data_IF_577394714520
#
_entry.id   IF_577394714520
#
_cell.length_a   1.000
_cell.length_b   1.000
_cell.length_c   1.000
_cell.angle_alpha   90.00
_cell.angle_beta   90.00
_cell.angle_gamma   90.00
#
_symmetry.space_group_name_H-M   'P 1'
#
loop_
_entity.id
_entity.type
_entity.pdbx_description
1 polymer ?
#
# COMPACT_ATOMS: atom_id res chain seq x y z
N UNK A 1 -5.91 -12.49 -31.05
CA UNK A 1 -5.19 -11.60 -32.47
C UNK A 1 -4.20 -10.84 -31.44
N UNK A 2 -3.40 -10.24 -31.39
CA UNK A 2 -2.25 -8.71 -31.35
C UNK A 2 -3.27 -8.13 -30.61
N UNK A 3 -4.41 -7.23 -31.46
CA UNK A 3 -5.00 -6.11 -31.10
C UNK A 3 -5.67 -6.36 -29.95
N UNK A 4 -5.86 -7.41 -28.95
CA UNK A 4 -6.39 -7.97 -28.20
C UNK A 4 -5.45 -7.47 -26.58
N UNK A 5 -4.07 -7.28 -27.24
CA UNK A 5 -3.11 -6.88 -25.89
C UNK A 5 -2.31 -5.49 -26.46
N UNK A 6 -3.05 -4.79 -27.23
CA UNK A 6 -2.55 -3.53 -27.36
C UNK A 6 -3.60 -2.35 -27.52
N UNK A 7 -3.47 -1.58 -26.32
CA UNK A 7 -4.45 -0.51 -25.62
C UNK A 7 -3.79 0.67 -26.24
N UNK A 8 -4.51 1.72 -26.81
CA UNK A 8 -3.80 3.30 -26.92
C UNK A 8 -2.43 3.39 -25.80
N UNK A 9 -2.63 4.66 -26.47
CA UNK A 9 -1.12 5.10 -25.84
C UNK A 9 -1.64 5.57 -24.67
N UNK A 10 -0.90 5.19 -23.15
CA UNK A 10 -1.84 6.12 -21.95
C UNK A 10 -1.06 6.41 -21.47
N UNK A 11 -0.63 7.81 -20.92
CA UNK A 11 0.19 8.28 -19.67
C UNK A 11 0.10 7.47 -18.54
N UNK A 12 0.97 6.89 -17.54
CA UNK A 12 1.14 5.92 -16.79
C UNK A 12 0.85 7.08 -15.85
N UNK A 13 1.29 8.15 -15.43
CA UNK A 13 0.58 8.96 -14.46
C UNK A 13 -0.58 9.46 -14.20
N UNK A 14 -1.34 9.51 -15.31
CA UNK A 14 -2.88 9.78 -15.74
C UNK A 14 -3.43 8.34 -15.22
N UNK A 15 -2.77 7.30 -15.41
CA UNK A 15 -3.59 5.97 -15.18
C UNK A 15 -3.58 5.43 -13.78
N UNK A 16 -2.11 6.30 -12.80
CA UNK A 16 -1.64 6.10 -11.74
C UNK A 16 -2.28 6.70 -10.84
N UNK A 17 -2.52 8.17 -11.46
CA UNK A 17 -2.83 9.23 -10.09
C UNK A 17 -4.22 9.89 -10.05
N UNK A 18 -4.99 10.32 -9.02
CA UNK A 18 -6.20 10.55 -9.82
C UNK A 18 -5.74 12.16 -8.78
N UNK A 19 -5.47 12.65 -7.60
CA UNK A 19 -5.09 13.71 -7.25
C UNK A 19 -3.56 13.79 -6.70
N UNK A 20 -3.24 14.65 -8.08
CA UNK A 20 -1.74 14.67 -7.95
C UNK A 20 -0.85 15.74 -7.26
N UNK A 21 -1.73 16.60 -6.34
CA UNK A 21 -0.75 17.49 -4.83
C UNK A 21 -1.31 16.56 -3.92
N UNK A 22 -1.53 15.57 -3.98
CA UNK A 22 -2.13 14.65 -2.69
C UNK A 22 -1.16 13.26 -3.12
N UNK A 23 -0.77 13.46 -4.10
CA UNK A 23 0.55 11.78 -4.34
C UNK A 23 1.97 12.18 -4.17
N UNK A 24 2.37 10.86 -3.35
CA UNK A 24 3.28 10.51 -3.42
C UNK A 24 3.74 9.14 -3.99
N UNK A 25 5.23 8.81 -3.86
CA UNK A 25 5.39 7.72 -4.82
C UNK A 25 6.90 7.36 -3.43
N UNK A 26 6.67 6.05 -3.22
CA UNK A 26 7.61 5.44 -2.04
C UNK A 26 7.65 3.69 -2.66
N UNK A 27 9.57 3.78 -2.00
CA UNK A 27 9.20 2.29 -2.23
C UNK A 27 9.11 1.64 -1.26
N UNK A 28 9.13 0.05 -1.94
CA UNK A 28 8.75 -1.41 -1.02
C UNK A 28 10.07 -1.95 -0.39
N UNK A 29 10.09 -1.87 0.77
CA UNK A 29 11.61 -2.64 1.55
C UNK A 29 11.04 -3.65 1.80
N UNK A 30 11.61 -4.83 2.25
CA UNK A 30 11.11 -6.27 2.57
C UNK A 30 10.14 -6.89 2.03
N UNK A 31 9.55 -7.89 2.70
CA UNK A 31 8.71 -8.79 1.85
C UNK A 31 7.24 -9.34 2.67
N UNK A 32 7.04 -8.03 3.06
CA UNK A 32 5.92 -8.35 4.35
C UNK A 32 4.53 -8.06 3.34
N UNK A 33 4.50 -7.89 1.77
CA UNK A 33 3.47 -7.17 1.06
C UNK A 33 3.54 -8.53 -0.12
N UNK A 34 4.61 -9.41 -0.27
CA UNK A 34 4.71 -10.35 -1.34
C UNK A 34 3.76 -11.12 -1.65
N UNK A 35 2.70 -11.93 -1.12
CA UNK A 35 1.51 -12.07 -1.29
C UNK A 35 0.20 -11.06 -2.55
N UNK A 36 0.97 -10.15 -2.51
CA UNK A 36 -0.27 -9.06 -2.60
C UNK A 36 0.51 -8.55 -4.32
N UNK A 37 1.74 -8.93 -4.17
CA UNK A 37 2.76 -8.78 -5.67
C UNK A 37 3.53 -7.32 -5.61
N UNK A 38 3.35 -6.70 -3.97
CA UNK A 38 4.70 -5.95 -3.35
C UNK A 38 6.02 -6.63 -3.17
N UNK A 39 7.18 -6.29 -4.26
CA UNK A 39 7.83 -6.86 -3.98
C UNK A 39 9.16 -5.62 -3.59
N UNK A 40 10.08 -5.94 -2.34
CA UNK A 40 11.30 -4.78 -2.49
C UNK A 40 11.93 -4.98 -3.38
N UNK A 41 11.88 -3.01 -3.66
CA UNK A 41 12.01 -2.50 -4.80
C UNK A 41 10.99 -1.76 -5.81
N UNK A 42 10.23 -2.22 -5.49
CA UNK A 42 8.84 -1.76 -6.00
C UNK A 42 8.77 -0.28 -5.70
N UNK A 43 7.90 0.58 -6.49
CA UNK A 43 7.45 1.47 -6.20
C UNK A 43 5.87 1.70 -6.07
N UNK A 44 5.53 2.16 -4.54
CA UNK A 44 4.10 2.17 -4.90
C UNK A 44 3.02 3.75 -4.89
N UNK A 45 1.84 4.19 -5.35
CA UNK A 45 1.51 5.57 -5.57
C UNK A 45 0.77 5.37 -4.30
N UNK A 46 0.94 6.57 -3.53
CA UNK A 46 0.20 6.68 -2.45
C UNK A 46 -0.76 8.13 -2.37
N UNK A 47 -2.10 7.97 -2.19
CA UNK A 47 -2.68 9.14 -2.54
C UNK A 47 -3.06 9.71 -0.76
N UNK A 48 -2.44 10.63 -0.15
CA UNK A 48 -3.14 11.37 0.98
C UNK A 48 -4.70 11.76 1.12
N UNK A 49 -5.81 12.11 0.05
CA UNK A 49 -6.37 12.49 -0.30
C UNK A 49 -7.63 11.67 -0.12
N UNK A 50 -7.54 10.25 -0.29
CA UNK A 50 -8.10 9.24 -0.09
C UNK A 50 -8.18 8.43 1.93
N UNK A 51 -10.00 8.28 1.65
CA UNK A 51 -10.18 7.86 2.89
C UNK A 51 -9.47 6.08 3.12
N UNK A 52 -9.02 5.68 3.93
CA UNK A 52 -8.83 4.20 4.02
C UNK A 52 -10.41 3.38 4.60
N UNK A 53 -10.39 2.58 4.18
CA UNK A 53 -11.33 1.34 4.12
C UNK A 53 -10.69 -0.15 4.49
N UNK A 54 -11.70 -1.01 5.26
CA UNK A 54 -11.25 -2.23 5.57
C UNK A 54 -10.89 -2.94 3.90
N UNK A 55 -9.43 -3.37 4.35
CA UNK A 55 -9.12 -4.30 3.01
C UNK A 55 -8.03 -3.47 1.87
N UNK A 56 -8.17 -1.71 2.53
CA UNK A 56 -7.08 -0.84 1.49
C UNK A 56 -5.24 -1.23 2.01
N UNK A 57 -4.66 -1.42 1.16
CA UNK A 57 -3.11 -1.29 1.43
C UNK A 57 -2.83 0.39 1.32
N UNK A 58 -2.19 0.59 2.51
CA UNK A 58 -2.26 1.92 3.19
C UNK A 58 -0.75 1.78 3.52
N UNK A 59 -0.18 3.43 3.59
CA UNK A 59 1.21 3.85 4.13
C UNK A 59 0.82 4.33 5.43
N UNK A 60 1.46 3.28 6.79
CA UNK A 60 1.08 4.10 8.15
C UNK A 60 2.33 4.47 8.81
N UNK A 61 1.84 5.07 10.03
CA UNK A 61 2.70 6.00 10.37
C UNK A 61 2.49 5.08 12.08
N UNK A 62 3.92 4.49 12.68
CA UNK A 62 3.23 3.52 13.92
C UNK A 62 4.33 3.43 15.03
N UNK A 63 4.28 4.52 15.68
CA UNK A 63 5.36 4.96 16.48
C UNK A 63 6.47 5.43 15.76
N UNK A 64 6.12 6.41 15.21
CA UNK A 64 7.63 7.15 14.02
C UNK A 64 7.90 6.69 13.04
N UNK A 65 7.26 5.15 12.53
CA UNK A 65 8.06 4.52 11.95
C UNK A 65 6.96 4.34 10.32
N UNK A 66 7.17 4.34 9.09
CA UNK A 66 6.72 4.28 7.91
C UNK A 66 6.36 2.66 7.97
N UNK A 67 4.73 1.94 7.50
CA UNK A 67 5.08 0.85 7.23
C UNK A 67 3.74 0.90 6.19
N UNK A 68 3.91 -0.18 4.98
CA UNK A 68 3.00 -0.64 3.81
C UNK A 68 2.30 -1.89 4.33
N UNK A 69 1.22 -1.67 4.63
CA UNK A 69 0.01 -2.95 5.05
C UNK A 69 -1.27 -2.75 4.55
N UNK A 70 -1.86 -3.66 4.69
CA UNK A 70 -3.34 -3.92 4.74
C UNK A 70 -4.18 -3.57 5.94
N UNK A 71 -4.74 -2.26 5.32
CA UNK A 71 -5.76 -1.92 6.57
C UNK A 71 -7.13 -2.94 7.50
N UNK A 72 -6.89 -3.25 8.61
CA UNK A 72 -8.07 -3.93 8.79
C UNK A 72 -8.57 -2.97 10.40
N UNK A 73 -9.90 -4.34 10.80
CA UNK A 73 -10.06 -4.18 12.25
C UNK A 73 -9.82 -5.37 12.59
N UNK A 74 -10.03 -5.40 14.36
CA UNK A 74 -9.86 -6.53 14.48
C UNK A 74 -11.19 -6.56 15.65
N UNK A 75 -11.49 -8.01 16.58
CA UNK A 75 -12.71 -8.11 16.92
C UNK A 75 -13.12 -7.41 17.93
N UNK A 76 -12.45 -6.15 18.23
CA UNK A 76 -12.63 -5.23 19.57
C UNK A 76 -12.81 -4.15 18.65
N UNK A 77 -12.75 -3.66 17.50
CA UNK A 77 -12.84 -2.91 16.06
C UNK A 77 -11.80 -2.00 16.28
N UNK A 78 -10.63 -2.18 17.01
CA UNK A 78 -9.71 -1.51 16.87
C UNK A 78 -8.91 -1.52 15.94
N UNK A 79 -8.08 -0.87 14.75
CA UNK A 79 -7.51 -0.88 13.60
C UNK A 79 -6.39 -1.75 13.95
N UNK A 80 -6.21 -2.81 12.95
CA UNK A 80 -4.74 -3.70 12.95
C UNK A 80 -4.23 -3.57 11.36
N UNK A 81 -2.53 -3.32 11.56
CA UNK A 81 -2.22 -3.76 9.99
C UNK A 81 -1.54 -5.12 9.78
N UNK A 82 -2.39 -5.47 8.62
CA UNK A 82 -1.98 -7.09 7.86
C UNK A 82 -0.73 -7.16 7.15
N UNK A 83 0.43 -8.04 7.15
CA UNK A 83 0.96 -8.31 6.33
C UNK A 83 0.41 -9.21 5.42
N UNK A 84 0.88 -9.09 4.19
CA UNK A 84 0.24 -10.26 2.99
C UNK A 84 1.62 -11.17 2.56
N UNK A 85 1.68 -12.17 3.59
CA UNK A 85 3.26 -12.54 3.53
C UNK A 85 2.49 -14.47 4.25
N UNK A 86 2.98 -15.30 3.52
CA UNK A 86 2.80 -16.60 3.76
C UNK A 86 3.56 -17.18 4.56
N UNK A 87 4.87 -16.79 4.78
CA UNK A 87 5.46 -16.91 4.70
C UNK A 87 5.52 -17.67 6.84
N UNK A 88 4.74 -16.63 7.56
CA UNK A 88 4.53 -16.60 8.77
C UNK A 88 5.83 -15.90 9.85
N UNK A 89 6.65 -14.95 8.70
CA UNK A 89 7.56 -14.65 9.24
C UNK A 89 7.42 -12.94 9.56
N UNK A 90 6.28 -12.30 9.16
CA UNK A 90 5.37 -11.15 9.88
C UNK A 90 4.32 -11.27 10.02
N UNK A 91 4.50 -10.63 11.12
CA UNK A 91 3.17 -10.80 12.11
C UNK A 91 2.24 -9.53 11.96
N UNK A 92 0.81 -9.38 12.19
CA UNK A 92 0.09 -8.10 12.36
C UNK A 92 0.46 -7.10 13.02
N UNK A 93 0.15 -6.13 12.95
CA UNK A 93 0.20 -4.91 14.04
C UNK A 93 -0.81 -4.50 14.56
N UNK A 94 -1.22 -4.70 15.88
CA UNK A 94 -2.52 -4.55 16.33
C UNK A 94 -2.42 -3.16 16.54
N UNK A 95 -3.25 -1.92 16.72
CA UNK A 95 -2.79 -0.93 17.23
C UNK A 95 -3.44 -0.83 18.50
N UNK A 96 -2.81 -0.42 19.66
CA UNK A 96 -3.02 0.22 20.79
C UNK A 96 -3.12 1.84 21.04
N UNK A 97 -4.42 1.64 22.16
CA UNK A 97 -4.28 3.26 22.85
C UNK A 97 -3.04 4.03 23.26
N UNK A 98 -2.10 3.24 23.26
CA UNK A 98 -0.55 3.58 24.13
C UNK A 98 0.28 4.29 22.75
N UNK A 99 0.02 4.00 21.41
CA UNK A 99 0.81 3.75 20.57
C UNK A 99 0.15 4.92 19.79
N UNK A 100 1.00 5.83 18.86
CA UNK A 100 1.23 6.91 17.94
C UNK A 100 0.79 6.25 16.35
N UNK A 101 -0.68 6.32 16.04
CA UNK A 101 -0.75 6.20 14.93
C UNK A 101 -1.62 6.97 14.02
N UNK A 102 -1.40 6.84 12.93
CA UNK A 102 -1.65 7.39 11.68
C UNK A 102 -1.83 6.70 10.12
N UNK A 103 -2.98 6.92 9.44
CA UNK A 103 -2.74 6.42 8.11
C UNK A 103 -2.14 7.56 7.38
N UNK A 104 -1.16 7.01 6.70
CA UNK A 104 -0.66 8.60 5.41
C UNK A 104 -1.58 8.51 4.76
N UNK A 105 -1.60 7.38 4.10
CA UNK A 105 -1.97 7.86 2.83
C UNK A 105 -2.64 5.99 2.38
N UNK A 106 -3.57 6.17 1.20
CA UNK A 106 -4.36 4.50 0.80
C UNK A 106 -3.02 4.30 -0.96
N UNK A 107 -2.75 3.04 -0.65
CA UNK A 107 -2.19 2.74 -1.92
C UNK A 107 -3.34 2.20 -3.22
N UNK A 108 -2.93 3.45 -3.98
CA UNK A 108 -3.71 3.06 -5.39
C UNK A 108 -3.24 2.57 -6.38
N UNK A 109 -1.57 2.00 -6.29
CA UNK A 109 -1.13 1.46 -7.69
C UNK A 109 0.18 0.78 -7.27
N UNK A 110 1.14 0.18 -7.91
CA UNK A 110 2.65 0.33 -7.62
C UNK A 110 3.21 0.56 -9.27
N UNK A 111 4.39 0.35 -9.52
CA UNK A 111 4.98 0.48 -10.36
C UNK A 111 7.05 -0.70 -10.61
N UNK A 112 7.37 -1.43 -11.37
CA UNK A 112 8.41 -1.79 -11.63
C UNK A 112 8.94 -1.91 -12.76
N UNK A 113 10.20 -1.44 -13.00
CA UNK A 113 11.46 -1.60 -14.13
C UNK A 113 12.15 -2.80 -13.82
N UNK A 114 12.17 -3.72 -14.82
CA UNK A 114 12.84 -4.65 -15.24
C UNK A 114 14.32 -4.38 -16.26
N UNK A 115 14.39 -3.76 -16.48
CA UNK A 115 15.55 -3.18 -16.99
C UNK A 115 15.82 -1.83 -16.97
#
# INVERSE_FOLDING_TARGET
PADDYVEKRLDVSEFLIDHHDATFFVNIQGQSMVDVGLLPGDKVVVDRSKTPRMGDIVLAVVDQEFTIKIFDYGANKMPRLMPANSSGAYRPIYIRPDMQFEIFGVVTGSFRRFK
#
